data_IF_565549094751
#
_entry.id   IF_565549094751
#
_cell.length_a   1.000
_cell.length_b   1.000
_cell.length_c   1.000
_cell.angle_alpha   90.00
_cell.angle_beta   90.00
_cell.angle_gamma   90.00
#
_symmetry.space_group_name_H-M   'P 1'
#
loop_
_entity.id
_entity.type
_entity.pdbx_description
1 polymer ?
#
# COMPACT_ATOMS: atom_id res chain seq x y z
N UNK A 1 7.55 27.15 70.26
CA UNK A 1 7.31 28.16 69.33
C UNK A 1 8.47 27.74 68.71
N UNK A 2 9.48 27.63 67.31
CA UNK A 2 9.01 27.66 66.61
C UNK A 2 9.63 26.82 65.39
N UNK A 3 8.71 25.86 64.80
CA UNK A 3 9.03 25.23 63.79
C UNK A 3 10.18 25.58 62.64
N UNK A 4 10.72 24.79 61.91
CA UNK A 4 11.94 24.81 61.17
C UNK A 4 11.42 23.90 59.99
N UNK A 5 9.89 24.75 59.29
CA UNK A 5 9.70 24.72 58.21
C UNK A 5 11.10 24.22 57.25
N UNK A 6 11.71 22.84 56.78
CA UNK A 6 11.96 22.12 55.38
C UNK A 6 11.16 22.22 54.53
N UNK A 7 11.72 23.70 53.51
CA UNK A 7 10.63 23.86 52.13
C UNK A 7 11.64 22.81 51.14
N UNK A 8 10.56 21.32 50.87
CA UNK A 8 10.66 20.55 50.27
C UNK A 8 10.56 20.84 48.88
N UNK A 9 11.86 21.12 48.02
CA UNK A 9 11.90 21.04 46.49
C UNK A 9 11.41 20.13 45.83
N UNK A 10 9.89 21.00 44.99
CA UNK A 10 9.34 19.60 44.27
C UNK A 10 9.87 19.18 42.93
N UNK A 11 10.35 18.59 43.12
CA UNK A 11 11.23 18.28 42.01
C UNK A 11 10.53 17.94 40.81
N UNK A 12 10.06 19.13 39.65
CA UNK A 12 9.58 18.18 38.91
C UNK A 12 10.01 17.48 37.43
N UNK A 13 8.57 16.75 37.57
CA UNK A 13 8.59 15.29 36.65
C UNK A 13 9.84 15.46 35.74
N UNK A 14 10.19 14.54 35.46
CA UNK A 14 11.20 14.48 34.38
C UNK A 14 10.50 14.01 32.97
N UNK A 15 10.97 14.87 31.88
CA UNK A 15 10.49 14.44 30.61
C UNK A 15 10.27 13.15 30.02
N UNK A 16 9.24 12.43 30.18
CA UNK A 16 8.77 11.04 29.80
C UNK A 16 9.17 11.74 28.27
N UNK A 17 10.30 10.43 28.02
CA UNK A 17 10.63 10.33 26.80
C UNK A 17 9.46 9.81 26.02
N UNK A 18 8.82 10.92 25.24
CA UNK A 18 7.36 10.15 24.67
C UNK A 18 8.07 9.60 23.47
N UNK A 19 7.46 7.92 23.77
CA UNK A 19 7.72 7.12 22.45
C UNK A 19 7.35 7.57 21.24
N UNK A 20 7.76 7.34 20.16
CA UNK A 20 7.13 7.92 18.99
C UNK A 20 5.92 7.58 18.74
N UNK A 21 5.48 5.87 19.58
CA UNK A 21 4.61 5.42 19.16
C UNK A 21 2.99 6.24 20.13
N UNK A 22 3.57 7.04 21.00
CA UNK A 22 2.08 7.67 21.62
C UNK A 22 1.89 9.03 20.63
N UNK A 23 2.94 9.42 19.20
CA UNK A 23 2.42 10.59 19.03
C UNK A 23 0.83 10.70 18.15
N UNK A 24 0.25 11.66 18.13
CA UNK A 24 -1.30 11.73 17.71
C UNK A 24 -1.05 12.07 16.32
N UNK A 25 -1.53 10.98 15.48
CA UNK A 25 -1.70 10.76 13.12
C UNK A 25 -3.00 11.45 12.94
N UNK A 26 -3.26 12.02 11.70
CA UNK A 26 -4.75 11.86 11.40
C UNK A 26 -4.54 11.12 10.80
N UNK A 27 -6.07 9.91 10.58
CA UNK A 27 -6.20 9.25 10.10
C UNK A 27 -7.74 9.27 9.61
N UNK A 28 -7.85 8.69 8.02
CA UNK A 28 -9.25 9.15 7.42
C UNK A 28 -9.91 7.48 7.73
N UNK A 29 -10.80 6.84 8.37
CA UNK A 29 -11.45 5.15 8.79
C UNK A 29 -12.54 5.76 7.46
N UNK A 30 -12.38 4.72 6.31
CA UNK A 30 -13.83 4.71 5.36
C UNK A 30 -13.63 2.99 5.01
N UNK A 31 -15.23 3.02 4.14
CA UNK A 31 -15.38 1.63 3.76
C UNK A 31 -15.18 1.42 2.69
N UNK A 32 -14.68 0.50 2.03
CA UNK A 32 -14.25 0.47 0.47
C UNK A 32 -14.83 -0.85 0.20
N UNK A 33 -15.98 -0.32 -0.57
CA UNK A 33 -16.64 -1.48 -1.38
C UNK A 33 -16.05 -2.07 -2.39
N UNK A 34 -16.20 -3.54 -3.03
CA UNK A 34 -15.28 -3.85 -3.96
C UNK A 34 -16.15 -5.31 -4.26
N UNK A 35 -16.16 -5.16 -5.52
CA UNK A 35 -17.52 -6.39 -6.14
C UNK A 35 -16.80 -7.19 -6.69
N UNK A 36 -15.55 -7.09 -7.50
CA UNK A 36 -15.22 -8.21 -8.10
C UNK A 36 -14.03 -9.04 -7.05
N UNK A 37 -14.22 -10.61 -7.37
CA UNK A 37 -12.99 -11.25 -6.84
C UNK A 37 -12.15 -10.70 -6.93
N UNK A 38 -11.01 -10.65 -7.65
CA UNK A 38 -9.73 -10.38 -7.96
C UNK A 38 -9.55 -9.33 -7.49
N UNK A 39 -10.09 -7.98 -7.01
CA UNK A 39 -10.07 -6.87 -6.44
C UNK A 39 -10.03 -6.79 -4.99
N UNK A 40 -11.21 -8.32 -4.68
CA UNK A 40 -10.78 -8.61 -3.17
C UNK A 40 -9.86 -9.13 -2.43
N UNK A 41 -9.15 -9.86 -3.84
CA UNK A 41 -8.00 -10.60 -3.38
C UNK A 41 -7.14 -9.55 -3.17
N UNK A 42 -6.91 -8.57 -3.74
CA UNK A 42 -5.55 -8.38 -3.93
C UNK A 42 -6.05 -6.92 -2.37
N UNK A 43 -7.39 -6.57 -2.12
CA UNK A 43 -6.85 -6.09 -0.81
C UNK A 43 -7.11 -7.16 0.27
N UNK A 44 -7.39 -8.61 0.18
CA UNK A 44 -6.85 -9.60 1.41
C UNK A 44 -5.87 -10.10 1.36
N UNK A 45 -5.22 -9.71 0.11
CA UNK A 45 -3.63 -10.28 0.44
C UNK A 45 -2.48 -9.09 0.93
N UNK A 46 -3.05 -8.27 0.43
CA UNK A 46 -1.87 -7.06 0.32
C UNK A 46 -2.17 -5.79 1.23
N UNK A 47 -3.31 -5.55 1.50
CA UNK A 47 -3.80 -4.36 1.84
C UNK A 47 -3.31 -3.63 3.18
N UNK A 48 -3.46 -5.06 4.01
CA UNK A 48 -2.80 -4.01 5.61
C UNK A 48 -1.75 -4.18 5.55
N UNK A 49 -0.75 -5.12 4.33
CA UNK A 49 0.86 -5.33 4.70
C UNK A 49 1.02 -4.07 4.00
N UNK A 50 1.01 -3.59 2.87
CA UNK A 50 0.92 -2.64 2.30
C UNK A 50 0.95 -1.18 2.83
N UNK A 51 0.16 -1.53 3.85
CA UNK A 51 -0.24 -0.02 4.78
C UNK A 51 0.72 0.24 5.77
N UNK A 52 0.80 -1.33 6.12
CA UNK A 52 1.91 -1.08 7.65
C UNK A 52 3.21 -0.99 7.15
N UNK A 53 3.80 -1.54 5.84
CA UNK A 53 4.62 -1.10 5.11
C UNK A 53 5.19 0.51 4.69
N UNK A 54 4.37 1.17 4.08
CA UNK A 54 4.63 2.57 4.16
C UNK A 54 4.52 3.19 4.96
N UNK A 55 3.70 2.99 6.49
CA UNK A 55 3.83 3.19 7.60
C UNK A 55 5.15 3.31 7.95
N UNK A 56 5.75 1.87 7.96
CA UNK A 56 7.21 1.86 8.34
C UNK A 56 8.00 2.86 7.81
N UNK A 57 7.78 2.80 6.30
CA UNK A 57 8.66 3.73 5.59
C UNK A 57 9.20 5.46 6.15
N UNK A 58 7.83 5.76 6.60
CA UNK A 58 7.57 7.15 6.97
C UNK A 58 7.92 7.01 8.11
N UNK A 59 8.70 6.20 8.95
CA UNK A 59 8.78 6.36 10.35
C UNK A 59 10.29 5.70 9.69
N UNK A 60 10.74 5.48 9.64
CA UNK A 60 12.26 4.72 9.53
C UNK A 60 13.07 5.76 8.92
N UNK A 61 12.39 6.83 7.69
CA UNK A 61 13.30 8.01 6.89
C UNK A 61 13.02 8.78 7.83
N UNK A 62 12.60 9.27 9.20
CA UNK A 62 12.45 9.98 9.68
C UNK A 62 13.67 10.00 10.92
N UNK A 63 13.94 8.82 11.12
CA UNK A 63 15.16 8.41 12.18
C UNK A 63 16.08 8.26 10.89
N UNK A 64 16.35 7.77 9.89
CA UNK A 64 17.92 8.16 9.18
C UNK A 64 18.21 8.99 8.08
N UNK A 65 17.22 9.50 7.81
CA UNK A 65 17.18 10.31 6.29
C UNK A 65 17.26 11.55 6.51
N UNK A 66 18.42 11.95 5.63
CA UNK A 66 18.66 13.99 5.10
C UNK A 66 17.08 13.97 4.60
N UNK A 67 16.67 14.77 4.65
CA UNK A 67 15.15 15.61 3.61
C UNK A 67 15.79 15.05 2.38
N UNK A 68 16.60 14.83 1.55
CA UNK A 68 17.00 15.04 0.18
C UNK A 68 16.59 13.15 -0.29
N UNK A 69 17.39 12.42 0.98
CA UNK A 69 16.65 10.65 0.66
C UNK A 69 15.28 10.73 0.82
N UNK A 70 14.63 11.49 1.77
CA UNK A 70 13.21 11.27 1.98
C UNK A 70 12.41 11.48 1.24
N UNK A 71 12.59 12.44 0.39
CA UNK A 71 12.02 13.34 -1.24
C UNK A 71 12.44 12.51 -2.09
N UNK A 72 13.86 11.62 -2.15
CA UNK A 72 13.93 10.51 -3.00
C UNK A 72 13.20 8.94 -3.15
N UNK A 73 12.99 8.66 -1.48
CA UNK A 73 12.28 7.41 -1.55
C UNK A 73 10.43 7.41 -1.95
N UNK A 74 10.33 8.68 -1.14
CA UNK A 74 8.77 9.15 -1.40
C UNK A 74 8.16 8.96 -3.15
N UNK A 75 9.11 9.92 -4.07
CA UNK A 75 9.49 10.03 -5.26
C UNK A 75 9.24 8.64 -5.96
N UNK A 76 10.31 7.68 -5.49
CA UNK A 76 9.85 6.40 -6.11
C UNK A 76 9.04 5.07 -5.94
N UNK A 77 8.12 5.56 -4.67
CA UNK A 77 7.13 5.11 -4.42
C UNK A 77 5.84 5.37 -5.37
N UNK A 78 5.88 7.27 -5.37
CA UNK A 78 4.67 7.90 -5.90
C UNK A 78 5.03 7.66 -7.71
N UNK A 79 6.31 7.37 -8.03
CA UNK A 79 6.07 6.75 -9.43
C UNK A 79 5.84 5.12 -9.84
N UNK A 80 5.88 4.53 -8.80
CA UNK A 80 5.65 2.77 -9.15
C UNK A 80 4.02 2.79 -8.95
N UNK A 81 3.31 3.73 -7.83
CA UNK A 81 1.74 3.67 -8.25
C UNK A 81 1.47 4.32 -9.27
N UNK A 82 2.04 5.76 -9.56
CA UNK A 82 1.60 6.48 -10.63
C UNK A 82 1.48 5.32 -12.20
N UNK A 83 2.68 4.82 -12.42
CA UNK A 83 3.10 3.87 -13.39
C UNK A 83 1.46 2.55 -13.56
N UNK A 84 1.20 2.18 -12.55
CA UNK A 84 0.25 1.20 -12.22
C UNK A 84 -1.15 2.31 -12.28
N UNK A 85 -1.56 3.41 -11.67
CA UNK A 85 -2.20 4.07 -12.26
C UNK A 85 -2.81 4.50 -13.33
N UNK A 86 -1.82 4.71 -14.16
CA UNK A 86 -1.63 4.79 -15.91
C UNK A 86 -2.20 3.80 -16.84
N UNK A 87 -1.59 2.85 -16.65
CA UNK A 87 -1.64 1.37 -17.04
C UNK A 87 -3.22 1.09 -16.60
N UNK A 88 -3.82 1.28 -15.46
CA UNK A 88 -5.17 0.67 -15.30
C UNK A 88 -6.06 1.82 -16.15
N UNK A 89 -5.79 2.95 -16.33
CA UNK A 89 -6.58 4.19 -17.01
C UNK A 89 -6.71 3.65 -17.77
N UNK A 90 -5.68 3.60 -18.82
CA UNK A 90 -5.31 3.06 -20.37
C UNK A 90 -6.07 2.18 -21.19
N UNK A 91 -5.96 1.10 -19.95
CA UNK A 91 -6.95 -0.09 -20.08
C UNK A 91 -8.15 0.21 -20.22
N UNK A 92 -8.77 0.69 -18.96
CA UNK A 92 -10.28 0.54 -18.87
C UNK A 92 -10.71 1.66 -19.96
N UNK A 93 -9.93 2.75 -20.56
CA UNK A 93 -10.54 3.47 -21.45
C UNK A 93 -10.41 2.60 -23.12
N UNK A 94 -9.52 1.60 -22.83
CA UNK A 94 -9.79 0.67 -24.00
C UNK A 94 -10.92 0.14 -24.41
N UNK A 95 -11.34 -0.28 -22.84
CA UNK A 95 -12.18 -1.30 -22.83
C UNK A 95 -13.48 -0.41 -22.83
N UNK A 96 -13.80 0.51 -22.66
CA UNK A 96 -14.68 1.42 -22.90
C UNK A 96 -15.11 2.01 -23.54
N UNK A 97 -14.17 2.04 -24.63
CA UNK A 97 -14.36 2.55 -26.23
C UNK A 97 -14.85 1.15 -27.05
N UNK A 98 -14.44 0.05 -26.06
CA UNK A 98 -14.79 -0.90 -27.21
C UNK A 98 -16.29 -1.21 -26.59
N UNK A 99 -16.83 -1.34 -25.47
CA UNK A 99 -17.63 -1.68 -25.04
C UNK A 99 -18.68 -0.36 -25.83
N UNK A 100 -18.49 0.83 -25.91
CA UNK A 100 -18.90 1.83 -27.26
C UNK A 100 -19.37 1.50 -28.71
N UNK A 101 -18.15 0.94 -28.93
CA UNK A 101 -17.58 0.44 -30.67
C UNK A 101 -18.95 -0.73 -30.81
N UNK A 102 -18.92 -1.23 -29.66
CA UNK A 102 -19.95 -2.71 -29.62
C UNK A 102 -21.67 -2.44 -29.13
N UNK A 103 -22.16 -1.07 -28.83
CA UNK A 103 -23.10 -0.46 -28.35
C UNK A 103 -23.26 -1.43 -26.87
N UNK A 104 -22.65 -1.86 -26.20
CA UNK A 104 -22.92 -2.17 -25.06
C UNK A 104 -23.36 -1.40 -24.00
N UNK A 105 -24.80 -1.20 -23.24
CA UNK A 105 -25.05 -0.40 -22.48
C UNK A 105 -25.18 -1.42 -21.00
N UNK A 106 -25.28 -0.45 -19.82
CA UNK A 106 -24.91 -1.12 -18.87
C UNK A 106 -23.82 -1.59 -18.01
N UNK A 107 -23.53 -2.47 -17.11
CA UNK A 107 -22.77 -3.37 -16.52
C UNK A 107 -23.33 -4.83 -15.44
N UNK A 108 -23.28 -5.79 -15.38
CA UNK A 108 -23.51 -6.42 -14.30
C UNK A 108 -23.16 -6.36 -13.15
N UNK A 109 -24.36 -7.22 -12.26
CA UNK A 109 -24.19 -7.06 -11.15
C UNK A 109 -23.03 -8.40 -10.39
N UNK A 110 -22.74 -7.87 -9.16
CA UNK A 110 -21.89 -9.37 -8.38
C UNK A 110 -22.38 -9.31 -7.02
N UNK A 111 -22.17 -11.07 -7.35
CA UNK A 111 -23.20 -12.01 -6.46
C UNK A 111 -22.70 -11.61 -5.39
N UNK A 112 -21.74 -11.47 -4.93
CA UNK A 112 -20.97 -11.45 -3.75
C UNK A 112 -19.94 -9.93 -3.29
N UNK A 113 -20.27 -9.09 -3.55
CA UNK A 113 -19.45 -8.25 -2.94
C UNK A 113 -19.28 -7.88 -1.73
N UNK A 114 -18.13 -7.08 -1.09
CA UNK A 114 -17.12 -7.40 -0.10
C UNK A 114 -17.36 -5.53 0.26
N UNK A 115 -17.04 -5.54 2.30
CA UNK A 115 -17.16 -4.44 2.30
C UNK A 115 -16.01 -4.43 3.22
N UNK A 116 -15.18 -3.65 2.87
CA UNK A 116 -13.65 -3.66 4.05
C UNK A 116 -13.28 -2.08 5.07
N UNK A 117 -13.28 -2.26 6.11
CA UNK A 117 -13.32 -1.23 6.80
C UNK A 117 -11.72 -1.32 6.97
N UNK A 118 -11.19 0.10 6.03
CA UNK A 118 -9.69 0.88 6.03
C UNK A 118 -9.65 1.68 6.44
N UNK A 119 -8.52 1.91 7.38
CA UNK A 119 -7.48 3.02 7.56
C UNK A 119 -6.77 3.62 6.51
N UNK A 120 -6.62 5.03 6.46
CA UNK A 120 -5.83 5.87 5.65
C UNK A 120 -4.68 6.64 6.39
N UNK A 121 -3.67 6.23 6.64
CA UNK A 121 -2.66 7.44 7.27
C UNK A 121 -1.68 8.11 6.43
N UNK A 122 -1.60 7.47 5.46
CA UNK A 122 -0.96 8.77 4.61
C UNK A 122 -1.34 8.44 3.20
N UNK A 123 -0.83 9.59 2.32
CA UNK A 123 -1.86 9.65 0.99
C UNK A 123 -1.43 8.79 0.29
N UNK A 124 0.01 7.92 0.35
CA UNK A 124 -0.03 6.38 -0.50
C UNK A 124 -0.99 5.43 -0.50
N UNK A 125 -1.13 5.54 1.00
CA UNK A 125 -2.44 4.15 1.10
C UNK A 125 -3.60 4.72 0.61
N UNK A 126 -4.17 5.71 0.40
CA UNK A 126 -5.00 6.21 -0.05
C UNK A 126 -4.63 5.89 -1.43
N UNK A 127 -3.84 6.16 -1.97
CA UNK A 127 -3.94 5.95 -3.44
C UNK A 127 -3.31 4.80 -4.33
N UNK A 128 -2.83 4.05 -3.38
CA UNK A 128 -3.15 2.20 -3.38
C UNK A 128 -4.87 1.70 -2.82
N UNK A 129 -5.77 2.54 -2.20
CA UNK A 129 -6.98 2.27 -2.21
C UNK A 129 -7.58 2.17 -3.91
N UNK A 130 -7.02 3.52 -3.90
CA UNK A 130 -8.12 4.29 -5.47
C UNK A 130 -7.63 2.87 -6.29
N UNK A 131 -6.46 2.34 -7.01
CA UNK A 131 -6.03 1.41 -7.47
C UNK A 131 -6.85 0.03 -7.37
N UNK A 132 -7.21 -0.70 -6.28
CA UNK A 132 -8.24 -1.67 -6.27
C UNK A 132 -9.09 -0.97 -6.39
N UNK A 133 -9.70 0.33 -6.30
CA UNK A 133 -11.15 0.55 -7.28
C UNK A 133 -10.77 0.41 -8.16
N UNK A 134 -9.61 1.29 -9.31
CA UNK A 134 -9.38 1.28 -10.77
C UNK A 134 -9.61 -0.10 -11.41
N UNK A 135 -8.70 -1.30 -10.50
CA UNK A 135 -8.95 -2.79 -10.82
C UNK A 135 -10.25 -2.98 -10.68
N UNK A 136 -10.76 -2.83 -9.56
CA UNK A 136 -12.49 -3.29 -9.59
C UNK A 136 -13.48 -2.76 -10.52
N UNK A 137 -12.97 -1.62 -10.94
CA UNK A 137 -14.10 -0.95 -12.30
C UNK A 137 -13.68 -1.49 -13.35
N UNK A 138 -11.91 -2.01 -13.85
CA UNK A 138 -11.75 -2.29 -14.94
C UNK A 138 -11.93 -3.96 -14.95
N UNK A 139 -11.96 -4.81 -14.02
CA UNK A 139 -12.56 -6.14 -13.81
C UNK A 139 -14.27 -6.23 -14.15
N UNK A 140 -15.35 -5.18 -13.97
CA UNK A 140 -16.40 -4.90 -14.29
C UNK A 140 -16.83 -4.77 -15.60
N UNK A 141 -15.60 -4.00 -16.79
CA UNK A 141 -15.73 -3.95 -17.94
C UNK A 141 -15.00 -5.08 -18.24
N UNK A 142 -14.30 -5.71 -17.61
CA UNK A 142 -13.93 -7.05 -18.72
C UNK A 142 -15.12 -8.28 -18.18
N UNK A 143 -15.77 -8.22 -17.58
CA UNK A 143 -17.06 -9.43 -17.36
C UNK A 143 -18.18 -8.77 -18.19
N UNK A 144 -18.22 -7.67 -18.17
CA UNK A 144 -19.20 -6.88 -19.27
C UNK A 144 -18.86 -7.39 -20.73
N UNK A 145 -17.49 -7.06 -21.17
CA UNK A 145 -17.06 -7.51 -22.34
C UNK A 145 -16.94 -8.74 -23.08
N UNK A 146 -16.91 -9.50 -21.69
CA UNK A 146 -17.20 -11.32 -21.74
C UNK A 146 -18.49 -12.01 -22.02
N UNK A 147 -19.54 -11.36 -21.45
CA UNK A 147 -20.43 -11.65 -21.02
C UNK A 147 -21.49 -11.17 -22.53
N UNK A 148 -20.77 -10.16 -23.32
CA UNK A 148 -21.51 -9.62 -24.08
C UNK A 148 -20.73 -10.21 -25.36
N UNK A 149 -20.20 -11.93 -25.19
CA UNK A 149 -19.69 -12.51 -25.88
C UNK A 149 -18.22 -11.71 -27.27
N UNK A 150 -17.46 -10.45 -26.66
CA UNK A 150 -16.75 -9.77 -27.27
C UNK A 150 -15.22 -10.37 -27.09
N UNK A 151 -15.32 -10.26 -25.31
CA UNK A 151 -13.98 -11.09 -25.26
C UNK A 151 -14.24 -12.57 -24.88
N UNK A 152 -13.52 -13.45 -25.52
CA UNK A 152 -13.38 -14.96 -25.01
C UNK A 152 -13.08 -15.26 -23.96
N UNK A 153 -13.34 -16.46 -22.90
CA UNK A 153 -13.06 -16.88 -21.39
C UNK A 153 -11.68 -16.59 -21.20
N UNK A 154 -10.88 -17.05 -22.43
CA UNK A 154 -9.12 -17.21 -22.40
C UNK A 154 -8.97 -15.71 -22.15
N UNK A 155 -9.51 -14.66 -23.30
CA UNK A 155 -8.77 -13.31 -22.99
C UNK A 155 -9.59 -12.76 -21.75
N UNK A 156 -10.80 -12.53 -20.81
CA UNK A 156 -10.82 -12.74 -19.68
C UNK A 156 -10.09 -13.20 -18.80
N UNK A 157 -9.71 -14.30 -19.07
CA UNK A 157 -9.09 -15.33 -17.45
C UNK A 157 -7.20 -14.26 -17.62
N UNK A 158 -7.02 -14.35 -18.58
CA UNK A 158 -5.56 -13.66 -18.87
C UNK A 158 -5.49 -12.57 -18.20
N UNK A 159 -6.55 -11.43 -19.16
CA UNK A 159 -6.62 -9.99 -18.48
C UNK A 159 -6.95 -10.07 -16.65
N UNK A 160 -7.74 -10.94 -15.68
CA UNK A 160 -8.17 -10.93 -14.80
C UNK A 160 -6.66 -11.26 -13.80
N UNK A 161 -6.04 -12.41 -14.34
CA UNK A 161 -4.86 -12.60 -14.00
C UNK A 161 -3.65 -11.76 -13.72
N UNK A 162 -3.27 -11.50 -15.09
CA UNK A 162 -2.25 -10.07 -15.74
C UNK A 162 -3.26 -8.94 -14.38
N UNK A 163 -3.95 -8.41 -14.50
CA UNK A 163 -4.04 -7.06 -13.62
C UNK A 163 -3.85 -7.00 -11.70
N UNK A 164 -4.63 -8.63 -11.74
CA UNK A 164 -4.48 -8.90 -9.73
C UNK A 164 -3.16 -8.81 -9.84
N UNK A 165 -2.16 -9.55 -10.52
CA UNK A 165 -0.25 -9.73 -10.52
C UNK A 165 -0.23 -8.44 -10.29
N UNK A 166 -0.53 -7.48 -11.74
CA UNK A 166 0.15 -6.09 -11.51
C UNK A 166 -0.12 -5.36 -10.21
N UNK A 167 -0.93 -5.28 -8.87
CA UNK A 167 -1.36 -5.01 -8.10
C UNK A 167 -0.25 -5.42 -6.72
N UNK A 168 -0.46 -6.71 -6.87
CA UNK A 168 0.60 -7.86 -6.27
C UNK A 168 1.67 -7.45 -6.24
N UNK A 169 2.16 -7.63 -7.36
CA UNK A 169 4.07 -7.38 -7.78
C UNK A 169 4.31 -5.84 -7.34
N UNK A 170 3.25 -4.87 -7.40
CA UNK A 170 3.25 -3.49 -6.91
C UNK A 170 3.10 -3.60 -5.10
N UNK A 171 2.77 -4.28 -4.66
CA UNK A 171 2.55 -4.64 -3.03
C UNK A 171 3.65 -5.17 -2.47
N UNK A 172 4.61 -6.20 -3.38
CA UNK A 172 5.79 -6.70 -3.52
C UNK A 172 7.33 -5.41 -3.68
N UNK A 173 7.46 -4.85 -4.25
CA UNK A 173 8.08 -3.58 -4.32
C UNK A 173 8.22 -2.53 -2.81
N UNK A 174 6.64 -2.22 -2.95
CA UNK A 174 6.85 -1.64 -1.58
C UNK A 174 7.27 -2.31 -0.57
N UNK A 175 7.20 -3.06 -0.02
CA UNK A 175 7.53 -3.97 0.98
C UNK A 175 9.17 -4.22 1.18
N UNK A 176 9.42 -4.67 -0.31
CA UNK A 176 10.90 -4.24 -0.44
C UNK A 176 11.78 -3.31 -0.37
N UNK A 177 10.97 -1.83 -0.75
CA UNK A 177 11.43 -0.35 -0.47
C UNK A 177 11.56 -0.76 1.41
N UNK A 178 10.52 -1.00 2.09
CA UNK A 178 10.99 -1.19 3.24
C UNK A 178 11.93 -1.94 3.50
N UNK A 179 12.24 -3.28 3.30
CA UNK A 179 13.50 -4.09 3.81
C UNK A 179 14.39 -3.09 3.22
N UNK A 180 14.43 -2.18 2.38
CA UNK A 180 16.25 -1.64 2.10
C UNK A 180 16.06 -0.76 3.32
N UNK A 181 15.19 0.03 3.28
CA UNK A 181 14.87 0.87 4.61
C UNK A 181 15.76 0.72 5.69
N UNK A 182 15.31 -0.21 6.32
CA UNK A 182 15.68 -1.12 7.31
C UNK A 182 17.04 -1.42 7.49
N UNK A 183 17.71 -2.17 6.20
CA UNK A 183 18.60 -2.12 5.72
C UNK A 183 20.06 -1.43 6.09
N UNK A 184 19.64 0.09 5.09
CA UNK A 184 20.30 1.20 5.75
C UNK A 184 19.84 1.77 7.07
N UNK A 185 19.16 1.81 7.63
CA UNK A 185 19.11 1.76 9.72
C UNK A 185 19.86 1.32 10.28
N UNK A 186 20.15 0.08 9.81
CA UNK A 186 21.24 -0.95 10.26
C UNK A 186 22.12 -0.68 10.31
N UNK A 187 22.59 -0.35 8.74
CA UNK A 187 24.26 0.24 8.18
C UNK A 187 24.38 1.33 9.02
N UNK A 188 23.52 2.49 9.41
CA UNK A 188 23.35 4.02 10.05
C UNK A 188 23.79 3.71 11.47
N UNK A 189 23.89 2.19 12.04
CA UNK A 189 23.25 1.71 13.62
C UNK A 189 22.04 2.01 14.19
N UNK A 190 21.39 2.32 13.68
CA UNK A 190 19.63 2.76 14.00
C UNK A 190 19.35 1.89 13.86
N UNK A 191 19.08 0.53 14.43
CA UNK A 191 18.81 -0.67 13.55
C UNK A 191 17.35 -0.89 15.25
N UNK A 192 17.72 -1.04 16.36
CA UNK A 192 17.12 -0.55 17.90
C UNK A 192 15.93 0.15 17.80
N UNK A 193 16.43 1.59 17.66
CA UNK A 193 15.51 2.37 17.10
C UNK A 193 14.64 2.31 16.39
N UNK A 194 14.80 1.71 15.03
CA UNK A 194 13.80 0.95 14.14
C UNK A 194 12.53 0.21 14.67
N UNK A 195 13.28 -0.59 15.02
CA UNK A 195 12.80 -2.03 15.58
C UNK A 195 11.75 -1.29 16.85
N UNK A 196 12.42 -0.47 17.14
CA UNK A 196 11.32 0.35 18.96
C UNK A 196 9.90 0.67 18.24
N UNK A 197 10.49 1.79 16.84
CA UNK A 197 9.72 2.25 16.15
C UNK A 197 8.29 1.83 15.45
N UNK A 198 9.07 1.14 14.61
CA UNK A 198 8.13 0.59 13.63
C UNK A 198 9.03 -0.96 13.69
N UNK A 199 8.20 -1.74 14.16
CA UNK A 199 8.77 -3.62 14.22
C UNK A 199 8.43 -3.73 13.06
N UNK A 200 9.10 -4.84 12.69
CA UNK A 200 8.92 -5.70 11.46
C UNK A 200 8.13 -6.35 11.24
N UNK A 201 6.87 -6.25 10.49
CA UNK A 201 5.57 -6.89 9.98
C UNK A 201 5.85 -8.45 8.91
N UNK A 202 5.62 -9.19 9.32
CA UNK A 202 5.52 -10.63 8.64
C UNK A 202 4.86 -10.47 7.44
N UNK A 203 5.18 -11.01 6.30
CA UNK A 203 4.46 -11.28 5.51
C UNK A 203 4.11 -12.23 4.61
N UNK A 204 3.27 -12.83 4.95
CA UNK A 204 2.50 -14.66 4.90
C UNK A 204 2.23 -14.58 3.66
N UNK A 205 1.85 -14.03 2.62
CA UNK A 205 2.10 -14.40 1.10
C UNK A 205 2.93 -14.50 0.57
N UNK A 206 3.35 -15.82 -0.12
CA UNK A 206 4.74 -15.94 -0.85
C UNK A 206 4.32 -15.20 -1.58
N UNK A 207 3.53 -14.76 -2.77
CA UNK A 207 4.49 -14.47 -3.72
C UNK A 207 4.27 -12.71 -3.70
N UNK A 208 3.63 -11.94 -2.53
CA UNK A 208 4.47 -10.66 -1.97
C UNK A 208 5.54 -10.92 -1.49
N UNK A 209 5.65 -12.00 -1.06
CA UNK A 209 7.39 -11.88 0.03
C UNK A 209 8.64 -12.63 -0.66
N UNK A 210 8.35 -13.31 -2.02
CA UNK A 210 9.38 -13.21 -2.92
C UNK A 210 8.93 -11.98 -3.67
N UNK A 211 8.40 -11.36 -4.30
CA UNK A 211 8.75 -9.91 -5.27
C UNK A 211 9.13 -8.93 -4.25
N UNK A 212 8.99 -8.65 -2.95
CA UNK A 212 9.74 -7.95 -2.05
C UNK A 212 11.04 -8.38 -1.89
N UNK A 213 11.70 -9.49 -2.16
CA UNK A 213 13.14 -10.30 -1.56
C UNK A 213 13.60 -9.88 -3.04
N UNK A 214 13.20 -10.10 -4.32
CA UNK A 214 13.29 -9.25 -5.73
C UNK A 214 13.50 -7.72 -5.58
N UNK A 215 12.55 -7.43 -5.05
CA UNK A 215 12.98 -5.59 -5.18
C UNK A 215 13.79 -4.92 -4.09
N UNK A 216 14.07 -5.72 -3.20
CA UNK A 216 15.35 -5.40 -2.07
C UNK A 216 16.30 -5.50 -2.63
N UNK A 217 17.14 -6.46 -3.21
CA UNK A 217 17.70 -7.27 -4.27
C UNK A 217 18.31 -6.19 -5.30
N UNK A 218 17.26 -5.47 -5.89
CA UNK A 218 17.97 -4.91 -7.08
C UNK A 218 17.36 -5.67 -8.51
N UNK A 219 16.90 -7.00 -8.36
CA UNK A 219 17.06 -7.80 -9.35
C UNK A 219 15.90 -7.40 -10.54
N UNK A 220 14.96 -6.26 -9.85
CA UNK A 220 13.86 -6.04 -10.88
C UNK A 220 14.33 -4.92 -11.63
N UNK A 221 15.31 -4.15 -11.29
CA UNK A 221 16.06 -3.13 -12.32
C UNK A 221 16.89 -3.74 -13.15
N UNK A 222 17.07 -5.33 -13.26
CA UNK A 222 18.06 -5.80 -14.45
C UNK A 222 16.93 -6.18 -15.77
N UNK A 223 15.67 -6.41 -15.44
CA UNK A 223 15.06 -7.21 -16.35
C UNK A 223 13.62 -6.14 -17.01
N UNK A 224 14.08 -4.73 -17.22
CA UNK A 224 13.42 -3.26 -17.83
C UNK A 224 13.74 -3.39 -18.83
#
# INVERSE_FOLDING_TARGET
MTDLAETSLEQQPTKKERNNADLSRPVFKRVLKVNSLQAQRVVERSFQRVSDSLFSIDVILRIIGEQDEIDQVESIIQEHIEKVSVDLDTATNQLQKLMEDNGIEGAPEYTSPNQYDIEINSPQVAQFAHLVRKLDNLMLLVDTLWLNSILTSKQRKDATYQWQQRLIKLAGRIIGIEKRARISAHSKGKKDEVEAAAPTQETTDEEIASEADNAESGEDEKAA
#
